data_IF_234689446839
#
_entry.id   IF_234689446839
#
_cell.length_a   1.000
_cell.length_b   1.000
_cell.length_c   1.000
_cell.angle_alpha   90.00
_cell.angle_beta   90.00
_cell.angle_gamma   90.00
#
_symmetry.space_group_name_H-M   'P 1'
#
loop_
_entity.id
_entity.type
_entity.pdbx_description
1 polymer ?
#
# COMPACT_ATOMS: atom_id res chain seq x y z
N UNK A 1 -0.66 8.53 2.86
CA UNK A 1 -0.07 9.18 1.94
C UNK A 1 0.71 7.68 0.90
N UNK A 2 0.27 6.71 0.21
CA UNK A 2 1.59 5.76 -0.55
C UNK A 2 3.10 6.31 -0.96
N UNK A 3 3.55 8.12 -1.09
CA UNK A 3 4.12 8.06 -1.59
C UNK A 3 5.09 9.47 -0.89
N UNK A 4 6.34 8.94 -0.61
CA UNK A 4 6.73 10.54 0.31
C UNK A 4 8.14 10.67 -0.29
N UNK A 5 8.37 12.31 -0.27
CA UNK A 5 9.40 12.96 -1.00
C UNK A 5 10.79 13.00 0.23
N UNK A 6 11.60 12.07 -0.15
CA UNK A 6 12.72 12.75 0.93
C UNK A 6 14.05 13.53 -0.26
N UNK A 7 14.62 14.92 0.78
CA UNK A 7 15.85 15.49 -0.19
C UNK A 7 16.59 15.61 0.61
N UNK A 8 17.70 15.50 0.15
CA UNK A 8 19.34 15.57 1.11
C UNK A 8 20.41 15.91 0.27
N UNK A 9 21.56 15.55 0.78
CA UNK A 9 22.86 16.06 0.14
C UNK A 9 24.07 15.02 0.80
N UNK A 10 24.38 14.68 -0.14
CA UNK A 10 25.46 13.54 -0.37
C UNK A 10 27.17 14.32 -0.54
N UNK A 11 27.29 15.51 -0.35
CA UNK A 11 28.39 16.26 0.13
C UNK A 11 27.83 17.42 1.03
N UNK A 12 28.72 16.83 1.88
CA UNK A 12 28.60 18.26 3.49
C UNK A 12 28.66 19.33 2.96
N UNK A 13 27.49 20.19 3.35
CA UNK A 13 27.11 21.73 3.71
C UNK A 13 28.11 22.72 4.31
N UNK A 14 28.40 22.19 5.81
CA UNK A 14 28.59 22.63 6.62
C UNK A 14 29.61 21.17 8.07
N UNK A 15 30.62 22.28 8.42
CA UNK A 15 31.08 21.45 9.73
C UNK A 15 30.20 20.64 10.93
N UNK A 16 29.38 22.31 10.75
CA UNK A 16 28.63 21.42 12.13
C UNK A 16 27.68 20.88 12.34
N UNK A 17 26.69 20.53 11.04
CA UNK A 17 25.82 19.26 10.74
C UNK A 17 25.88 19.20 9.32
N UNK A 18 26.88 18.56 8.89
CA UNK A 18 27.33 17.95 7.50
C UNK A 18 26.12 17.40 6.52
N UNK A 19 25.30 16.85 7.48
CA UNK A 19 23.89 15.88 6.31
C UNK A 19 22.53 16.75 7.01
N UNK A 20 22.05 16.62 6.07
CA UNK A 20 20.79 17.23 6.08
C UNK A 20 19.65 16.82 5.63
N UNK A 21 18.56 15.51 6.23
CA UNK A 21 17.95 15.08 4.82
C UNK A 21 16.24 15.38 5.52
N UNK A 22 15.32 15.88 4.38
CA UNK A 22 14.42 16.40 4.52
C UNK A 22 13.52 15.05 4.39
N UNK A 23 12.47 14.54 4.98
CA UNK A 23 11.53 13.87 4.41
C UNK A 23 9.66 14.42 4.90
N UNK A 24 9.13 14.21 3.30
CA UNK A 24 7.78 14.55 3.81
C UNK A 24 6.85 14.03 3.24
N UNK A 25 5.86 13.84 4.24
CA UNK A 25 4.73 13.19 3.98
C UNK A 25 4.79 11.71 4.91
N UNK A 26 5.54 11.56 6.02
CA UNK A 26 5.47 10.27 6.98
C UNK A 26 4.28 10.24 7.52
N UNK A 27 3.57 8.93 8.06
CA UNK A 27 2.50 9.05 9.03
C UNK A 27 3.06 8.81 10.13
N UNK A 28 2.07 8.92 11.26
CA UNK A 28 2.54 9.13 12.71
C UNK A 28 3.60 7.96 12.97
N UNK A 29 2.74 6.49 12.52
CA UNK A 29 3.75 5.44 13.19
C UNK A 29 5.31 5.70 12.69
N UNK A 30 4.87 5.88 11.33
CA UNK A 30 6.76 5.72 10.71
C UNK A 30 7.55 7.02 11.25
N UNK A 31 7.19 8.04 11.70
CA UNK A 31 7.50 8.85 12.45
C UNK A 31 8.26 8.80 13.51
N UNK A 32 7.41 7.83 14.48
CA UNK A 32 7.59 7.05 15.45
C UNK A 32 8.88 6.22 15.58
N UNK A 33 9.19 5.47 14.57
CA UNK A 33 9.86 4.87 14.68
C UNK A 33 11.62 4.93 14.28
N UNK A 34 11.37 6.51 13.51
CA UNK A 34 11.99 7.01 13.09
C UNK A 34 12.94 8.03 13.84
N UNK A 35 12.06 8.16 15.20
CA UNK A 35 12.44 9.21 16.53
C UNK A 35 13.90 8.73 17.21
N UNK A 36 14.23 7.72 16.96
CA UNK A 36 16.00 7.09 16.93
C UNK A 36 16.95 8.30 16.39
N UNK A 37 16.70 8.90 15.36
CA UNK A 37 17.35 9.52 15.01
C UNK A 37 17.65 11.14 15.09
N UNK A 38 18.56 11.72 15.60
CA UNK A 38 18.72 12.90 15.50
C UNK A 38 17.74 14.15 14.47
N UNK A 39 17.22 14.83 15.24
CA UNK A 39 16.22 15.72 14.08
C UNK A 39 16.49 17.02 14.86
N UNK A 40 16.27 18.21 13.67
CA UNK A 40 16.16 19.44 14.24
C UNK A 40 14.32 19.82 14.05
N UNK A 41 13.45 18.80 14.04
CA UNK A 41 11.75 18.94 14.01
C UNK A 41 11.55 19.65 12.82
N UNK A 42 10.42 20.04 12.57
CA UNK A 42 9.61 19.87 11.29
C UNK A 42 10.22 21.57 10.35
N UNK A 43 10.04 21.62 9.46
CA UNK A 43 10.51 22.54 8.81
C UNK A 43 9.25 23.13 8.24
N UNK A 44 8.30 22.53 7.95
CA UNK A 44 6.84 22.48 7.69
C UNK A 44 5.75 21.60 7.82
N UNK A 45 4.58 22.09 8.07
CA UNK A 45 3.69 21.17 8.37
C UNK A 45 3.61 19.93 8.39
N UNK A 46 4.58 19.36 7.33
CA UNK A 46 4.71 18.48 6.45
C UNK A 46 6.13 17.49 6.46
N UNK A 47 7.13 17.71 7.02
CA UNK A 47 8.35 17.75 6.66
C UNK A 47 9.05 17.45 7.93
N UNK A 48 9.96 16.43 8.09
CA UNK A 48 11.25 16.45 9.27
C UNK A 48 12.29 16.56 8.50
N UNK A 49 13.06 17.45 9.27
CA UNK A 49 14.62 17.23 9.40
C UNK A 49 15.55 16.21 10.06
N UNK A 50 15.96 15.63 9.11
CA UNK A 50 16.82 14.22 9.97
C UNK A 50 18.12 14.86 10.03
N UNK A 51 19.25 14.92 11.03
CA UNK A 51 21.16 15.65 10.88
C UNK A 51 21.71 14.17 10.30
N UNK A 52 20.87 13.27 9.46
CA UNK A 52 21.73 11.95 8.76
C UNK A 52 22.27 12.12 7.56
N UNK A 53 23.36 11.45 6.82
CA UNK A 53 23.63 11.05 6.04
C UNK A 53 22.39 10.26 5.18
N UNK A 54 22.11 10.43 3.61
CA UNK A 54 20.81 10.42 3.07
C UNK A 54 20.47 8.92 3.53
N UNK A 55 21.46 8.04 3.31
CA UNK A 55 21.77 6.48 3.03
C UNK A 55 21.19 6.31 4.06
N UNK A 56 21.31 6.45 5.39
CA UNK A 56 20.81 5.74 6.54
C UNK A 56 19.74 6.61 6.77
N UNK A 57 18.79 7.14 6.43
CA UNK A 57 17.36 7.45 6.36
C UNK A 57 16.74 6.55 5.20
N UNK A 58 17.42 6.96 3.95
CA UNK A 58 16.55 5.75 2.41
C UNK A 58 16.34 4.34 3.07
N UNK A 59 18.05 3.97 4.01
CA UNK A 59 17.78 2.42 4.35
C UNK A 59 16.78 2.33 5.90
N UNK A 60 16.65 3.22 6.31
CA UNK A 60 15.76 3.22 7.27
C UNK A 60 13.90 3.23 7.23
N UNK A 61 13.64 3.63 5.57
CA UNK A 61 12.37 3.85 4.54
C UNK A 61 12.48 2.75 4.79
N UNK A 62 13.35 2.15 4.15
CA UNK A 62 13.30 1.06 3.36
C UNK A 62 13.09 -0.71 4.41
N UNK A 63 13.63 -0.62 5.32
CA UNK A 63 13.19 -0.92 6.69
C UNK A 63 11.08 -1.22 7.24
N UNK A 64 10.74 -0.06 6.86
CA UNK A 64 9.66 0.30 6.96
C UNK A 64 8.80 -0.08 5.86
N UNK A 65 9.46 -0.38 4.98
CA UNK A 65 8.42 -0.90 4.11
C UNK A 65 8.38 -0.26 2.29
N UNK A 66 9.29 1.23 2.76
CA UNK A 66 9.43 2.21 1.48
C UNK A 66 10.38 1.59 0.34
N UNK A 67 10.04 1.88 -0.64
CA UNK A 67 11.06 1.82 -2.31
C UNK A 67 10.96 2.91 -2.90
N UNK A 68 12.35 3.29 -3.09
CA UNK A 68 12.71 4.05 -4.26
C UNK A 68 12.05 3.98 -5.48
N UNK A 69 11.26 5.05 -5.77
CA UNK A 69 10.24 4.71 -7.41
C UNK A 69 11.04 5.81 -8.36
N UNK A 70 11.68 6.71 -7.89
CA UNK A 70 12.35 7.87 -8.08
C UNK A 70 13.37 8.67 -7.92
N UNK A 71 14.92 8.88 -8.37
CA UNK A 71 15.58 9.66 -8.36
C UNK A 71 15.95 10.95 -9.06
N UNK A 72 16.24 11.76 -8.39
CA UNK A 72 16.35 13.36 -9.19
C UNK A 72 17.57 14.17 -8.38
N UNK A 73 18.35 14.77 -9.06
CA UNK A 73 19.33 16.23 -8.37
C UNK A 73 18.86 17.20 -9.28
N UNK A 74 18.91 18.33 -8.41
CA UNK A 74 19.08 19.81 -8.64
C UNK A 74 20.02 20.40 -7.97
N UNK A 75 21.48 21.18 -9.53
CA UNK A 75 22.35 22.16 -9.06
C UNK A 75 21.79 23.30 -8.87
N UNK A 76 21.87 23.49 -7.86
CA UNK A 76 21.04 25.34 -6.77
C UNK A 76 22.75 26.00 -7.26
N UNK A 77 23.88 25.59 -7.01
CA UNK A 77 25.13 26.73 -7.08
C UNK A 77 26.04 25.56 -7.13
N UNK A 78 27.27 25.90 -7.36
CA UNK A 78 28.76 25.21 -8.42
C UNK A 78 29.00 24.30 -7.56
N UNK A 79 28.55 23.92 -5.85
CA UNK A 79 29.23 22.74 -4.98
C UNK A 79 28.00 22.80 -3.88
N UNK A 80 26.28 22.95 -4.60
CA UNK A 80 25.31 22.80 -3.72
C UNK A 80 24.39 21.71 -4.26
N UNK A 81 24.57 20.57 -4.63
CA UNK A 81 23.83 19.26 -4.73
C UNK A 81 23.11 18.44 -3.61
N UNK A 82 21.69 19.08 -4.54
CA UNK A 82 20.61 17.97 -3.97
C UNK A 82 20.37 17.18 -4.49
N UNK A 83 19.77 16.05 -3.85
CA UNK A 83 19.18 15.13 -4.32
C UNK A 83 18.18 14.66 -3.98
N UNK A 84 17.07 13.92 -4.86
CA UNK A 84 15.32 13.85 -3.93
C UNK A 84 15.56 12.70 -4.45
N UNK A 85 14.51 11.78 -3.80
CA UNK A 85 14.24 10.28 -3.98
C UNK A 85 12.92 10.50 -3.38
N UNK A 86 11.60 9.88 -4.52
CA UNK A 86 10.66 9.45 -4.52
C UNK A 86 10.63 8.41 -3.76
N UNK A 87 10.19 8.16 -2.75
CA UNK A 87 9.69 6.81 -1.72
C UNK A 87 8.42 6.50 -2.30
N UNK A 88 7.62 5.15 -2.13
CA UNK A 88 6.78 4.37 -2.27
C UNK A 88 6.13 2.92 -1.24
N UNK A 89 5.47 2.98 -0.71
CA UNK A 89 4.99 2.07 0.26
C UNK A 89 3.86 1.07 -0.40
N UNK A 90 3.93 -0.12 -0.17
CA UNK A 90 3.40 -0.53 -1.27
C UNK A 90 2.12 -0.68 -0.13
N UNK A 91 0.17 -0.60 -0.32
CA UNK A 91 -0.45 -1.06 0.57
C UNK A 91 -0.87 -2.31 0.44
N UNK A 92 -0.95 -3.21 1.18
CA UNK A 92 -1.49 -4.33 1.66
C UNK A 92 -2.93 -3.92 1.05
N UNK A 93 -3.78 -4.61 0.11
CA UNK A 93 -5.18 -4.38 0.01
C UNK A 93 -6.01 -4.56 1.55
N UNK A 94 -6.81 -3.95 1.87
CA UNK A 94 -7.42 -5.08 3.24
C UNK A 94 -7.99 -6.40 2.56
N UNK A 95 -7.90 -7.37 3.46
CA UNK A 95 -8.28 -8.56 3.35
C UNK A 95 -9.70 -8.32 3.43
N UNK A 96 -10.32 -8.75 2.03
CA UNK A 96 -11.62 -8.69 2.47
C UNK A 96 -12.08 -9.38 3.59
N UNK A 97 -12.92 -8.55 3.83
CA UNK A 97 -13.62 -8.94 5.44
C UNK A 97 -14.57 -10.15 5.21
N UNK A 98 -13.97 -11.17 5.74
CA UNK A 98 -13.98 -12.44 6.08
C UNK A 98 -15.10 -12.93 6.52
N UNK A 99 -16.18 -11.50 6.90
CA UNK A 99 -17.32 -11.87 8.32
C UNK A 99 -18.08 -11.26 7.36
N UNK A 100 -19.64 -11.49 6.81
CA UNK A 100 -20.38 -12.64 7.35
C UNK A 100 -21.23 -12.17 5.40
N UNK A 101 -21.32 -13.66 4.93
CA UNK A 101 -22.52 -14.78 4.92
C UNK A 101 -22.53 -16.14 4.15
N UNK A 102 -22.00 -16.92 4.59
CA UNK A 102 -22.02 -18.37 4.38
C UNK A 102 -23.45 -18.75 4.74
N UNK A 103 -24.41 -17.84 4.92
CA UNK A 103 -25.80 -18.16 5.27
C UNK A 103 -26.69 -17.15 3.60
N UNK A 104 -25.95 -16.76 2.58
CA UNK A 104 -26.56 -16.15 1.79
C UNK A 104 -26.39 -17.75 0.52
N UNK A 105 -25.94 -18.11 0.48
CA UNK A 105 -25.24 -19.04 -0.82
C UNK A 105 -26.07 -20.72 -0.27
N UNK A 106 -26.64 -20.92 1.04
CA UNK A 106 -27.55 -21.91 1.40
C UNK A 106 -28.93 -21.70 1.09
N UNK A 107 -29.18 -20.18 1.09
CA UNK A 107 -31.22 -19.72 0.88
C UNK A 107 -30.99 -19.71 -0.94
N UNK A 108 -30.24 -19.55 -1.15
CA UNK A 108 -30.16 -19.34 -2.96
C UNK A 108 -30.12 -20.79 -3.74
N UNK A 109 -29.23 -21.76 -2.82
CA UNK A 109 -29.29 -23.14 -3.07
C UNK A 109 -30.92 -23.77 -2.81
N UNK A 110 -31.31 -23.45 -1.90
CA UNK A 110 -32.68 -23.69 -1.60
C UNK A 110 -33.85 -23.60 -2.31
N UNK A 111 -34.18 -22.05 -2.58
CA UNK A 111 -34.45 -21.49 -3.45
C UNK A 111 -34.82 -22.08 -5.01
N UNK A 112 -33.41 -22.04 -5.24
CA UNK A 112 -33.37 -22.92 -6.60
C UNK A 112 -34.10 -24.30 -6.45
N UNK A 113 -33.80 -25.62 -5.70
CA UNK A 113 -34.49 -26.73 -5.39
C UNK A 113 -35.74 -26.68 -5.01
N UNK A 114 -36.56 -25.65 -4.71
CA UNK A 114 -37.89 -25.65 -4.49
C UNK A 114 -38.33 -25.27 -5.86
N UNK A 115 -37.89 -24.29 -6.57
CA UNK A 115 -38.14 -24.37 -7.70
C UNK A 115 -37.69 -25.20 -8.97
N UNK A 116 -36.47 -25.93 -8.83
CA UNK A 116 -36.80 -26.87 -9.46
C UNK A 116 -37.34 -28.04 -9.52
N UNK A 117 -37.67 -28.24 -8.18
CA UNK A 117 -38.91 -29.31 -7.52
C UNK A 117 -40.36 -29.14 -8.19
N UNK A 118 -40.70 -27.82 -7.76
CA UNK A 118 -41.93 -27.29 -8.46
C UNK A 118 -42.56 -27.52 -9.81
N UNK A 119 -41.22 -27.42 -10.99
CA UNK A 119 -41.24 -27.41 -12.17
C UNK A 119 -41.23 -28.79 -12.68
N UNK A 120 -40.52 -29.64 -11.53
CA UNK A 120 -40.29 -31.03 -11.50
C UNK A 120 -42.05 -31.53 -11.58
N UNK A 121 -42.58 -31.11 -10.75
CA UNK A 121 -44.19 -31.80 -10.14
C UNK A 121 -45.14 -30.81 -11.45
N UNK A 122 -44.82 -30.04 -12.10
CA UNK A 122 -45.52 -29.41 -13.42
C UNK A 122 -45.53 -29.92 -14.63
N UNK A 123 -44.17 -30.86 -14.83
CA UNK A 123 -43.98 -31.70 -15.66
C UNK A 123 -44.18 -33.09 -16.11
N UNK A 124 -44.33 -33.60 -14.69
CA UNK A 124 -44.57 -34.87 -14.23
C UNK A 124 -45.71 -35.33 -15.28
N UNK A 125 -45.74 -34.99 -16.13
CA UNK A 125 -46.83 -35.87 -17.18
C UNK A 125 -46.56 -36.14 -18.76
N UNK A 126 -45.06 -35.48 -20.00
CA UNK A 126 -45.20 -36.55 -20.69
C UNK A 126 -43.31 -36.65 -20.76
N UNK A 127 -43.05 -38.10 -20.88
CA UNK A 127 -41.83 -38.98 -21.10
C UNK A 127 -40.45 -37.88 -21.78
N UNK A 128 -39.33 -37.89 -21.60
CA UNK A 128 -38.25 -38.04 -22.20
C UNK A 128 -37.22 -37.44 -21.74
N UNK A 129 -36.29 -37.97 -21.27
CA UNK A 129 -34.88 -37.71 -19.99
C UNK A 129 -33.72 -36.80 -21.41
N UNK A 130 -33.33 -35.63 -21.07
CA UNK A 130 -32.37 -34.65 -21.63
C UNK A 130 -31.82 -34.25 -20.76
N UNK A 131 -30.44 -34.83 -20.00
CA UNK A 131 -29.62 -33.99 -18.84
C UNK A 131 -28.95 -33.30 -19.42
N UNK A 132 -29.39 -31.80 -18.67
CA UNK A 132 -28.58 -30.80 -18.92
C UNK A 132 -27.79 -30.63 -17.86
N UNK A 133 -26.37 -30.75 -18.03
CA UNK A 133 -25.10 -30.78 -17.03
C UNK A 133 -24.63 -29.57 -17.26
N UNK A 134 -24.82 -28.78 -15.89
CA UNK A 134 -24.70 -27.44 -15.34
C UNK A 134 -23.36 -27.66 -14.80
N UNK A 135 -21.96 -27.59 -14.99
CA UNK A 135 -20.81 -27.46 -14.57
C UNK A 135 -20.56 -26.42 -14.49
N UNK A 136 -20.42 -26.06 -12.91
CA UNK A 136 -19.76 -24.67 -12.95
C UNK A 136 -18.49 -24.74 -12.36
N UNK A 137 -17.84 -23.85 -13.33
CA UNK A 137 -15.87 -23.79 -12.89
C UNK A 137 -16.04 -22.38 -12.30
N UNK A 138 -15.11 -22.42 -10.63
CA UNK A 138 -15.03 -21.61 -10.02
C UNK A 138 -13.74 -21.34 -10.54
N UNK A 139 -13.43 -19.82 -10.73
CA UNK A 139 -12.08 -18.97 -10.70
C UNK A 139 -12.10 -17.87 -10.03
#
# INVERSE_FOLDING_TARGET
MPYILVRGNLASYSHKYPWRVLVSGLKAADIEQLSRFSTIGYCDDSTIVYLQHPCIILTALEVLGYKVVASSSTSIKQDYNEYMWTMRKEFSEPEPDTVVKKAGMARNILLLQEHLTLHRYSLGNHSNASKIKLTYFII
#
